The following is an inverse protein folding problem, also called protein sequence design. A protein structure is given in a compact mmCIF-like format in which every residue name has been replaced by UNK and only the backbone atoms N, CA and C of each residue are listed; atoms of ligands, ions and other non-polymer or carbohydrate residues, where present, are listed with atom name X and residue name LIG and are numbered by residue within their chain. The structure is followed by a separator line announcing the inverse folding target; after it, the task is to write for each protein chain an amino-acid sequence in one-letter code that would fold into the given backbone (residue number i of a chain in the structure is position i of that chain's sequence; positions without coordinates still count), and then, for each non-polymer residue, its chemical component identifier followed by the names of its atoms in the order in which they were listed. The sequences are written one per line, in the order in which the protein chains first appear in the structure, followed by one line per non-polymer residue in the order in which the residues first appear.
data_IF_639065168442
#
_entry.id   IF_639065168442
#
_cell.length_a   1.000
_cell.length_b   1.000
_cell.length_c   1.000
_cell.angle_alpha   90.00
_cell.angle_beta   90.00
_cell.angle_gamma   90.00
#
_symmetry.space_group_name_H-M   'P 1'
#
loop_
_entity.id
_entity.type
_entity.pdbx_description
1 polymer ?
#
# COMPACT_ATOMS: atom_id res chain seq x y z
N UNK A 1 24.12 -9.41 17.56
CA UNK A 1 23.20 -9.93 16.67
C UNK A 1 24.03 -8.90 15.48
N UNK A 2 23.70 -9.67 14.42
CA UNK A 2 24.44 -9.10 13.60
C UNK A 2 24.00 -7.71 12.72
N UNK A 3 24.61 -6.77 12.56
CA UNK A 3 24.39 -5.05 11.98
C UNK A 3 23.09 -5.28 10.94
N UNK A 4 23.89 -6.66 9.76
CA UNK A 4 22.65 -6.86 8.38
C UNK A 4 21.83 -7.44 8.91
N UNK A 5 21.28 -8.22 10.03
CA UNK A 5 19.99 -8.72 11.06
C UNK A 5 19.08 -7.33 11.38
N UNK A 6 19.49 -6.63 11.97
CA UNK A 6 19.09 -5.19 12.40
C UNK A 6 18.25 -4.28 11.06
N UNK A 7 19.38 -4.07 9.81
CA UNK A 7 18.85 -3.76 8.64
C UNK A 7 17.66 -4.29 8.28
N UNK A 8 17.76 -5.37 8.14
CA UNK A 8 16.63 -6.76 7.12
C UNK A 8 15.43 -6.34 8.43
N UNK A 9 15.89 -6.41 9.64
CA UNK A 9 14.31 -5.96 10.34
C UNK A 9 14.06 -4.96 9.99
N UNK A 10 14.51 -3.81 10.00
CA UNK A 10 14.08 -2.62 9.63
C UNK A 10 13.26 -2.17 8.77
N UNK A 11 14.25 -2.50 7.16
CA UNK A 11 13.60 -1.95 6.10
C UNK A 11 11.94 -3.37 5.85
N UNK A 12 12.31 -4.41 6.49
CA UNK A 12 10.59 -5.40 6.77
C UNK A 12 9.62 -4.45 7.39
N UNK A 13 9.85 -3.72 8.60
CA UNK A 13 9.16 -3.12 10.05
C UNK A 13 8.48 -2.02 8.48
N UNK A 14 9.44 -0.99 7.88
CA UNK A 14 9.00 -0.08 7.31
C UNK A 14 8.39 -0.24 6.06
N UNK A 15 8.52 -1.48 5.62
CA UNK A 15 7.71 -1.84 4.30
C UNK A 15 6.25 -2.54 4.66
N UNK A 16 6.27 -3.13 5.83
CA UNK A 16 4.69 -3.70 6.23
C UNK A 16 3.70 -2.27 6.73
N UNK A 17 4.80 -1.53 7.71
CA UNK A 17 3.59 -0.51 7.93
C UNK A 17 3.33 -0.08 7.12
N UNK A 18 3.88 0.71 5.58
CA UNK A 18 3.66 1.16 4.56
C UNK A 18 2.90 0.31 3.77
N UNK A 19 2.70 -0.97 3.35
CA UNK A 19 1.85 -2.21 3.07
C UNK A 19 0.74 -1.82 3.84
N UNK A 20 0.12 -1.45 5.00
CA UNK A 20 -0.76 -1.23 5.68
C UNK A 20 -1.26 -0.30 5.55
N UNK A 21 -0.66 0.64 5.65
CA UNK A 21 -1.14 1.89 4.89
C UNK A 21 -1.66 2.56 3.90
N UNK A 22 -0.82 1.45 2.59
CA UNK A 22 -1.31 1.58 1.12
C UNK A 22 -2.73 0.52 1.34
N UNK A 23 -2.99 -0.45 1.87
CA UNK A 23 -4.51 -1.35 2.19
C UNK A 23 -5.58 -0.62 2.59
N UNK A 24 -5.05 0.94 3.65
CA UNK A 24 -5.74 0.94 4.63
C UNK A 24 -6.52 2.50 3.26
N UNK A 25 -5.47 3.01 2.71
CA UNK A 25 -6.19 3.83 1.57
C UNK A 25 -6.99 3.71 0.62
N UNK A 26 -6.53 2.25 0.14
CA UNK A 26 -7.57 1.93 -1.00
C UNK A 26 -8.92 1.37 -0.56
N UNK A 27 -8.87 0.74 0.62
CA UNK A 27 -10.06 0.55 1.11
C UNK A 27 -10.85 1.71 1.02
N UNK A 28 -10.47 3.08 1.85
CA UNK A 28 -11.20 4.33 2.08
C UNK A 28 -11.74 5.03 0.68
N UNK A 29 -10.63 4.70 -0.36
CA UNK A 29 -10.82 5.62 -1.50
C UNK A 29 -11.99 4.80 -2.28
N UNK A 30 -12.45 5.58 -2.85
CA UNK A 30 -13.62 5.08 -4.39
C UNK A 30 -12.64 5.37 -5.91
N UNK A 31 -12.58 4.05 -6.21
CA UNK A 31 -11.67 3.74 -8.08
C UNK A 31 -12.85 4.04 -8.90
N UNK A 32 -14.30 3.82 -8.86
CA UNK A 32 -15.45 3.48 -9.71
C UNK A 32 -15.68 2.25 -10.23
N UNK A 33 -14.88 1.29 -9.68
CA UNK A 33 -15.45 0.02 -9.79
C UNK A 33 -14.61 -0.70 -8.61
N UNK A 34 -15.31 -2.08 -8.53
CA UNK A 34 -14.96 -2.99 -7.54
C UNK A 34 -13.90 -3.89 -8.57
N UNK A 35 -13.56 -3.79 -9.20
CA UNK A 35 -12.83 -5.09 -10.16
C UNK A 35 -11.55 -3.74 -9.47
N UNK A 36 -11.87 -2.47 -10.09
CA UNK A 36 -10.03 -1.45 -10.25
C UNK A 36 -9.90 -1.57 -8.32
N UNK A 37 -10.60 -1.34 -7.15
CA UNK A 37 -9.91 -1.78 -5.96
C UNK A 37 -9.33 -2.68 -6.05
N UNK A 38 -10.16 -3.74 -6.18
CA UNK A 38 -9.05 -5.25 -5.89
C UNK A 38 -8.01 -5.26 -6.52
N UNK A 39 -7.87 -5.02 -7.94
CA UNK A 39 -6.32 -4.92 -8.04
C UNK A 39 -5.23 -4.07 -7.81
N UNK A 40 -5.91 -2.69 -6.81
CA UNK A 40 -4.85 -1.98 -6.07
C UNK A 40 -4.70 -2.67 -5.26
N UNK A 41 -5.38 -3.59 -4.31
CA UNK A 41 -4.99 -4.43 -3.10
C UNK A 41 -4.21 -5.46 -3.37
N UNK A 42 -4.13 -6.17 -4.52
CA UNK A 42 -3.46 -7.24 -5.55
C UNK A 42 -2.05 -6.75 -5.27
N UNK A 43 -1.96 -5.62 -6.45
CA UNK A 43 -0.51 -4.78 -6.46
C UNK A 43 -0.16 -4.21 -4.61
N UNK A 44 -0.40 -3.83 -3.72
CA UNK A 44 0.13 -3.24 -2.68
C UNK A 44 -0.08 -4.72 -1.60
N UNK A 45 -0.59 -5.71 -1.79
CA UNK A 45 0.00 -6.82 -0.62
C UNK A 45 1.48 -7.86 -1.38
N UNK A 46 2.17 -7.15 -2.45
CA UNK A 46 3.72 -7.61 -2.72
C UNK A 46 4.30 -6.95 -2.15
N UNK A 47 5.10 -7.94 -1.54
CA UNK A 47 6.21 -7.52 -0.27
C UNK A 47 6.94 -6.74 -1.03
N UNK A 48 7.72 -5.64 -0.12
CA UNK A 48 8.45 -4.28 -0.18
C UNK A 48 8.83 -3.83 -1.47
N UNK A 49 7.89 -3.92 -2.68
CA UNK A 49 7.75 -3.32 -3.88
C UNK A 49 6.25 -2.88 -3.84
N UNK A 50 5.18 -3.91 -3.63
CA UNK A 50 3.66 -3.50 -3.93
C UNK A 50 3.28 -1.62 -3.14
N UNK A 51 3.77 -2.00 -1.74
CA UNK A 51 3.24 -0.15 -1.51
C UNK A 51 3.64 0.66 -1.89
N UNK A 52 5.14 0.98 -2.93
CA UNK A 52 5.61 1.72 -3.62
C UNK A 52 4.88 1.95 -4.83
N UNK A 53 4.93 0.79 -5.57
CA UNK A 53 3.67 1.09 -6.98
C UNK A 53 2.56 1.47 -6.88
N UNK A 54 2.01 1.39 -5.68
CA UNK A 54 0.60 1.89 -4.93
C UNK A 54 0.23 3.39 -4.63
N UNK A 55 1.58 3.70 -3.97
CA UNK A 55 1.61 5.35 -3.42
C UNK A 55 1.87 5.97 -4.81
N UNK A 56 2.51 5.66 -5.65
CA UNK A 56 3.13 6.12 -7.11
C UNK A 56 2.18 6.55 -8.12
N UNK A 57 1.43 5.40 -8.42
CA UNK A 57 0.43 5.09 -9.39
C UNK A 57 -1.18 4.99 -8.91
N UNK A 58 -1.17 4.33 -7.74
CA UNK A 58 -2.76 4.57 -7.09
C UNK A 58 -3.39 5.48 -6.51
N UNK A 59 -2.22 5.89 -5.87
CA UNK A 59 -2.44 6.86 -5.34
C UNK A 59 -3.03 8.36 -5.32
N UNK A 60 -3.29 8.56 -6.86
CA UNK A 60 -3.16 9.60 -7.80
C UNK A 60 -4.51 9.31 -7.95
N UNK A 61 -5.15 8.16 -8.63
CA UNK A 61 -6.07 7.34 -9.14
C UNK A 61 -7.58 7.28 -8.29
N UNK A 62 -7.34 6.74 -7.01
CA UNK A 62 -8.67 7.06 -6.55
C UNK A 62 -9.17 7.91 -5.45
N UNK A 63 -10.36 8.77 -5.58
CA UNK A 63 -10.97 9.74 -5.21
C UNK A 63 -11.54 9.20 -3.83
N UNK A 64 -10.96 10.23 -2.89
CA UNK A 64 -11.41 10.30 -1.55
C UNK A 64 -12.73 10.93 -1.09
N UNK A 65 -13.52 9.71 -0.98
CA UNK A 65 -15.08 10.26 -0.75
C UNK A 65 -15.22 11.25 0.42
N UNK A 66 -15.42 12.48 0.02
CA UNK A 66 -15.70 13.11 1.20
C UNK A 66 -16.64 12.92 1.95
N UNK A 67 -16.37 12.54 3.17
CA UNK A 67 -17.56 12.08 3.94
C UNK A 67 -19.04 13.44 3.87
N UNK A 68 -20.03 12.94 3.73
CA UNK A 68 -21.49 14.12 3.36
C UNK A 68 -21.18 15.25 4.60
#
# INVERSE_FOLDING_TARGET
MDQTILYVLFIATISFGLTMLALIDIILKDFGSLKAKIIWHFIAIIPIIGWLIYLIFGFKKGQRNKPA
#
